data_IF_437555029615
#
_entry.id   IF_437555029615
#
_cell.length_a   1.000
_cell.length_b   1.000
_cell.length_c   1.000
_cell.angle_alpha   90.00
_cell.angle_beta   90.00
_cell.angle_gamma   90.00
#
_symmetry.space_group_name_H-M   'P 1'
#
loop_
_entity.id
_entity.type
_entity.pdbx_description
1 polymer ?
#
# COMPACT_ATOMS: atom_id res chain seq x y z
N UNK A 1 38.96 -23.84 -7.05
CA UNK A 1 38.93 -25.64 -6.25
C UNK A 1 37.24 -25.34 -6.30
N UNK A 2 36.90 -26.46 -7.13
CA UNK A 2 35.37 -26.54 -7.09
C UNK A 2 35.13 -26.29 -6.03
N UNK A 3 34.11 -25.33 -5.55
CA UNK A 3 33.08 -25.78 -4.64
C UNK A 3 32.19 -26.79 -4.36
N UNK A 4 32.70 -27.85 -3.91
CA UNK A 4 31.60 -29.14 -3.34
C UNK A 4 30.96 -28.88 -2.68
N UNK A 5 29.31 -29.54 -3.20
CA UNK A 5 28.22 -28.72 -2.30
C UNK A 5 28.22 -29.04 -1.21
N UNK A 6 28.09 -28.21 -0.10
CA UNK A 6 28.42 -27.82 1.55
C UNK A 6 27.64 -29.16 1.72
N UNK A 7 27.26 -30.17 2.50
CA UNK A 7 26.53 -31.38 2.86
C UNK A 7 26.44 -30.72 4.71
N UNK A 8 25.57 -30.25 5.06
CA UNK A 8 25.20 -29.33 6.27
C UNK A 8 24.68 -30.35 7.23
N UNK A 9 24.40 -31.92 6.82
CA UNK A 9 24.21 -32.92 8.04
C UNK A 9 25.91 -33.21 8.67
N UNK A 10 27.12 -33.23 7.67
CA UNK A 10 28.25 -33.83 8.68
C UNK A 10 28.93 -32.13 9.40
N UNK A 11 29.85 -32.08 9.72
CA UNK A 11 30.89 -31.15 10.81
C UNK A 11 31.37 -30.54 8.99
N UNK A 12 31.53 -28.97 9.03
CA UNK A 12 32.10 -28.14 8.25
C UNK A 12 33.54 -28.08 8.48
N UNK A 13 34.07 -28.02 7.22
CA UNK A 13 35.53 -27.82 7.08
C UNK A 13 35.84 -26.38 6.95
N UNK A 14 34.97 -25.46 6.70
CA UNK A 14 34.66 -23.84 7.02
C UNK A 14 34.22 -23.51 7.39
N UNK A 15 34.03 -22.30 8.42
CA UNK A 15 32.87 -21.60 9.22
C UNK A 15 33.39 -19.66 8.95
N UNK A 16 32.44 -19.33 9.22
CA UNK A 16 32.54 -18.10 8.93
C UNK A 16 32.43 -17.56 10.74
N UNK A 17 33.29 -16.88 11.06
CA UNK A 17 33.19 -16.17 12.44
C UNK A 17 33.00 -14.87 12.85
N UNK A 18 32.40 -14.31 13.26
CA UNK A 18 31.97 -13.06 13.80
C UNK A 18 32.80 -12.77 15.22
N UNK A 19 33.68 -12.01 14.90
CA UNK A 19 34.11 -11.23 16.54
C UNK A 19 33.46 -10.46 16.61
N UNK A 20 32.67 -10.30 17.96
CA UNK A 20 32.19 -8.60 18.93
C UNK A 20 32.98 -8.31 19.24
N UNK A 21 34.17 -7.89 19.75
CA UNK A 21 35.07 -7.08 20.23
C UNK A 21 35.69 -5.96 18.65
N UNK A 22 36.15 -7.14 17.61
CA UNK A 22 36.54 -6.44 16.49
C UNK A 22 35.76 -6.22 15.04
N UNK A 23 34.03 -6.45 15.45
CA UNK A 23 33.43 -6.45 14.42
C UNK A 23 33.65 -7.07 13.03
N UNK A 24 34.94 -7.82 13.25
CA UNK A 24 35.08 -8.47 11.79
C UNK A 24 34.87 -10.08 11.75
N UNK A 25 34.30 -9.94 10.13
CA UNK A 25 34.02 -11.25 10.11
C UNK A 25 35.13 -12.28 9.00
N UNK A 26 35.49 -13.43 9.61
CA UNK A 26 36.11 -14.38 9.38
C UNK A 26 36.28 -16.02 8.84
N UNK A 27 36.67 -16.21 7.75
CA UNK A 27 36.46 -17.64 7.13
C UNK A 27 37.67 -18.48 7.82
N UNK A 28 37.52 -19.26 8.71
CA UNK A 28 38.48 -20.34 8.81
C UNK A 28 38.05 -21.50 9.65
N UNK A 29 39.16 -22.91 9.01
CA UNK A 29 38.93 -24.03 9.74
C UNK A 29 38.59 -23.86 11.59
N UNK A 30 37.40 -24.42 11.87
CA UNK A 30 37.49 -24.12 13.15
C UNK A 30 38.39 -24.95 14.02
N UNK A 31 38.69 -24.13 15.63
CA UNK A 31 39.68 -24.82 16.54
C UNK A 31 39.06 -25.25 17.23
N UNK A 32 38.04 -25.47 17.83
CA UNK A 32 37.17 -26.36 18.70
C UNK A 32 35.61 -26.62 18.05
N UNK A 33 35.44 -27.82 18.24
CA UNK A 33 33.96 -28.30 17.44
C UNK A 33 33.23 -29.17 18.55
N UNK A 34 31.77 -28.53 19.40
CA UNK A 34 31.30 -29.44 20.44
C UNK A 34 30.25 -29.82 19.65
N UNK A 35 30.05 -31.28 19.86
CA UNK A 35 28.91 -31.84 19.73
C UNK A 35 27.61 -31.48 20.64
N UNK A 36 26.49 -31.19 20.12
CA UNK A 36 25.25 -30.66 20.99
C UNK A 36 23.95 -31.38 19.83
N UNK A 37 23.89 -32.80 19.95
CA UNK A 37 22.65 -33.29 19.60
C UNK A 37 21.63 -33.03 19.72
N UNK A 38 21.10 -32.08 20.74
CA UNK A 38 19.78 -31.73 21.02
C UNK A 38 19.58 -30.46 20.06
N UNK A 39 20.34 -29.96 19.32
CA UNK A 39 20.19 -28.98 18.05
C UNK A 39 19.63 -29.58 16.64
N UNK A 40 17.90 -28.60 16.37
CA UNK A 40 16.93 -29.93 15.62
C UNK A 40 17.96 -29.07 14.14
N UNK A 41 18.86 -28.84 13.76
CA UNK A 41 19.05 -28.14 12.60
C UNK A 41 20.25 -28.81 11.98
N UNK A 42 21.10 -28.58 13.17
CA UNK A 42 22.88 -29.11 12.95
C UNK A 42 23.45 -29.40 14.15
N UNK A 43 23.96 -29.86 14.51
CA UNK A 43 24.11 -31.16 15.70
C UNK A 43 25.42 -30.37 16.52
N UNK A 44 26.37 -29.49 15.59
CA UNK A 44 27.64 -28.73 15.48
C UNK A 44 27.85 -27.34 15.79
N UNK A 45 28.65 -27.28 17.08
CA UNK A 45 28.97 -25.75 17.53
C UNK A 45 30.51 -25.63 17.03
N UNK A 46 30.91 -24.24 16.85
CA UNK A 46 32.16 -23.79 16.41
C UNK A 46 32.43 -22.69 17.04
N UNK A 47 33.70 -23.29 17.68
CA UNK A 47 34.42 -21.77 17.81
C UNK A 47 35.66 -21.80 17.13
N UNK A 48 36.27 -20.66 16.71
CA UNK A 48 37.69 -20.15 16.28
C UNK A 48 37.94 -19.05 17.32
N UNK A 49 39.44 -18.69 17.87
CA UNK A 49 40.21 -17.60 17.94
C UNK A 49 40.28 -16.74 16.65
N UNK A 50 39.93 -15.08 17.56
CA UNK A 50 39.63 -14.49 16.41
C UNK A 50 41.34 -13.78 15.83
N UNK A 51 41.66 -14.00 14.37
CA UNK A 51 43.23 -13.27 14.26
C UNK A 51 43.52 -12.54 14.43
N UNK A 52 42.78 -11.58 15.13
CA UNK A 52 43.17 -10.13 15.34
C UNK A 52 43.59 -9.69 17.06
N UNK A 53 41.91 -10.30 17.50
CA UNK A 53 42.23 -10.10 18.94
C UNK A 53 42.16 -11.19 20.31
N UNK A 54 42.71 -12.46 19.53
CA UNK A 54 42.65 -13.93 19.76
C UNK A 54 41.72 -14.30 21.03
N UNK A 55 40.63 -13.48 21.13
CA UNK A 55 39.28 -14.28 21.61
C UNK A 55 38.68 -15.45 20.91
N UNK A 56 38.03 -16.39 21.83
CA UNK A 56 37.42 -17.31 21.38
C UNK A 56 35.95 -16.87 21.08
N UNK A 57 35.15 -16.92 19.71
CA UNK A 57 34.49 -16.22 18.59
C UNK A 57 33.30 -17.72 18.29
N UNK A 58 32.21 -17.73 18.91
CA UNK A 58 31.33 -18.72 17.76
C UNK A 58 31.51 -17.98 16.72
N UNK A 59 30.68 -19.23 15.92
CA UNK A 59 29.47 -18.92 14.90
C UNK A 59 29.10 -18.04 14.43
N UNK A 60 29.50 -17.10 13.04
CA UNK A 60 28.26 -16.24 13.00
C UNK A 60 27.09 -16.24 12.74
N UNK A 61 26.02 -15.19 13.45
CA UNK A 61 24.46 -16.05 13.40
C UNK A 61 23.69 -16.10 12.13
N UNK A 62 24.10 -15.37 11.48
CA UNK A 62 23.83 -15.31 9.77
C UNK A 62 24.56 -16.62 9.22
N UNK A 63 25.04 -16.99 9.24
CA UNK A 63 25.57 -18.51 8.58
C UNK A 63 25.16 -19.90 9.67
N UNK A 64 24.36 -19.75 10.76
CA UNK A 64 23.57 -20.48 11.70
C UNK A 64 22.27 -20.18 10.37
N UNK A 65 21.21 -19.35 10.41
CA UNK A 65 20.56 -18.70 10.07
C UNK A 65 20.36 -19.68 8.50
N UNK A 66 22.08 -19.30 7.40
CA UNK A 66 22.00 -20.23 6.50
C UNK A 66 21.48 -21.20 6.59
N UNK A 67 22.05 -22.22 7.27
CA UNK A 67 21.81 -23.72 7.79
C UNK A 67 20.57 -24.09 8.19
N UNK A 68 19.82 -23.22 9.16
CA UNK A 68 18.74 -23.66 9.49
C UNK A 68 17.90 -23.00 7.99
N UNK A 69 17.87 -22.61 7.46
CA UNK A 69 17.27 -22.41 5.69
C UNK A 69 17.15 -23.38 5.03
N UNK A 70 18.57 -23.55 4.72
CA UNK A 70 18.64 -24.63 4.36
C UNK A 70 17.94 -26.02 4.70
N UNK A 71 17.97 -26.23 5.51
CA UNK A 71 17.75 -27.53 6.32
C UNK A 71 16.18 -28.04 6.50
N UNK A 72 15.43 -26.19 6.85
CA UNK A 72 13.82 -26.40 6.46
C UNK A 72 13.37 -25.58 4.68
N UNK A 73 14.51 -26.09 3.76
CA UNK A 73 13.76 -25.73 2.24
C UNK A 73 12.67 -26.28 2.11
N UNK A 74 11.73 -26.39 1.75
CA UNK A 74 10.58 -26.85 1.28
C UNK A 74 10.83 -27.21 -0.16
N UNK A 75 11.56 -27.30 -0.86
CA UNK A 75 11.78 -27.84 -2.13
C UNK A 75 11.78 -29.34 -2.53
N UNK A 76 11.27 -30.34 -3.32
CA UNK A 76 11.25 -31.35 -3.69
C UNK A 76 12.48 -32.50 -2.91
N UNK A 77 12.06 -33.18 -2.21
CA UNK A 77 13.31 -34.00 -1.39
C UNK A 77 13.67 -35.20 -2.21
N UNK A 78 12.78 -36.11 -3.24
CA UNK A 78 13.12 -36.50 -4.01
C UNK A 78 13.94 -36.86 -5.28
N UNK A 79 14.95 -37.44 -5.83
CA UNK A 79 15.38 -37.28 -7.01
C UNK A 79 14.47 -37.28 -8.37
N UNK A 80 13.59 -37.36 -8.24
CA UNK A 80 12.29 -37.90 -9.39
C UNK A 80 11.84 -36.06 -8.97
N UNK A 81 11.67 -35.10 -7.73
CA UNK A 81 10.76 -34.13 -8.25
C UNK A 81 12.10 -32.79 -8.15
N UNK A 82 13.50 -33.16 -7.96
CA UNK A 82 14.66 -32.27 -7.84
C UNK A 82 14.64 -32.32 -9.63
N UNK A 83 14.25 -33.64 -10.57
CA UNK A 83 15.15 -33.70 -11.45
C UNK A 83 13.29 -32.59 -12.43
N UNK A 84 11.88 -32.96 -11.51
CA UNK A 84 11.15 -32.12 -12.11
C UNK A 84 10.63 -30.59 -12.56
N UNK A 85 11.73 -30.23 -10.84
CA UNK A 85 12.15 -28.48 -10.79
C UNK A 85 13.31 -28.44 -11.88
N UNK A 86 13.72 -29.18 -11.95
CA UNK A 86 14.77 -28.53 -12.63
C UNK A 86 14.59 -28.25 -14.38
N UNK A 87 13.73 -29.65 -15.02
CA UNK A 87 12.81 -29.45 -16.18
C UNK A 87 12.53 -27.91 -16.02
N UNK A 88 11.26 -27.94 -15.13
CA UNK A 88 10.27 -26.77 -15.23
C UNK A 88 11.17 -25.13 -14.99
N UNK A 89 13.00 -24.91 -14.70
CA UNK A 89 13.67 -24.35 -14.44
C UNK A 89 14.18 -24.33 -16.42
N UNK A 90 13.98 -24.86 -17.31
CA UNK A 90 14.77 -25.11 -18.04
C UNK A 90 14.25 -24.00 -19.31
N UNK A 91 14.31 -23.57 -19.79
CA UNK A 91 13.51 -22.41 -20.58
C UNK A 91 12.71 -21.23 -19.51
N UNK A 92 12.95 -21.23 -18.44
CA UNK A 92 12.49 -20.03 -17.34
C UNK A 92 13.24 -19.29 -16.17
N UNK A 93 13.37 -18.55 -15.93
CA UNK A 93 12.87 -17.57 -16.71
C UNK A 93 13.54 -16.93 -17.54
N UNK A 94 12.93 -16.81 -19.18
CA UNK A 94 13.70 -15.81 -20.17
C UNK A 94 13.52 -14.67 -19.65
N UNK A 95 14.31 -13.92 -20.64
CA UNK A 95 14.85 -12.88 -20.14
C UNK A 95 13.52 -11.57 -20.18
N UNK A 96 12.66 -11.78 -20.61
CA UNK A 96 11.30 -10.72 -20.42
C UNK A 96 10.90 -11.24 -19.27
N UNK A 97 10.71 -12.59 -18.52
CA UNK A 97 9.89 -12.92 -17.24
C UNK A 97 11.23 -12.31 -16.53
N UNK A 98 12.56 -12.46 -16.34
CA UNK A 98 13.31 -11.96 -15.67
C UNK A 98 13.31 -10.63 -15.16
N UNK A 99 12.87 -9.87 -16.34
CA UNK A 99 12.56 -8.30 -16.20
C UNK A 99 11.47 -8.36 -15.31
N UNK A 100 9.95 -9.12 -15.49
CA UNK A 100 8.82 -9.02 -14.94
C UNK A 100 9.25 -9.52 -13.24
N UNK A 101 9.66 -10.40 -12.99
CA UNK A 101 10.24 -11.06 -11.74
C UNK A 101 10.63 -10.08 -11.05
N UNK A 102 12.09 -9.02 -11.80
CA UNK A 102 12.82 -8.19 -11.10
C UNK A 102 12.01 -7.33 -10.63
N UNK A 103 10.99 -6.60 -11.10
CA UNK A 103 10.06 -5.77 -10.79
C UNK A 103 9.35 -6.07 -9.52
N UNK A 104 9.20 -7.33 -9.26
CA UNK A 104 8.42 -7.97 -8.34
C UNK A 104 9.41 -7.91 -6.72
N UNK A 105 10.48 -7.90 -7.20
CA UNK A 105 11.45 -8.02 -6.39
C UNK A 105 12.22 -6.59 -5.46
N UNK A 106 12.21 -5.70 -6.50
CA UNK A 106 11.95 -4.12 -6.52
C UNK A 106 11.35 -3.34 -5.82
N UNK A 107 11.27 -3.37 -4.57
CA UNK A 107 10.61 -2.07 -3.35
C UNK A 107 9.46 -1.35 -3.99
N UNK A 108 8.20 -2.23 -4.17
CA UNK A 108 7.18 -2.01 -4.11
C UNK A 108 6.01 -2.55 -2.54
N UNK A 109 6.66 -3.00 -2.07
CA UNK A 109 6.16 -3.52 -0.55
C UNK A 109 5.80 -2.54 0.69
N UNK A 110 6.37 -1.49 0.45
CA UNK A 110 5.54 -0.95 1.02
C UNK A 110 4.20 -0.22 1.19
N UNK A 111 3.84 0.07 -0.81
CA UNK A 111 2.21 0.03 -1.07
C UNK A 111 1.72 -0.63 -1.63
N UNK A 112 2.24 -1.74 -1.65
CA UNK A 112 1.46 -3.05 -2.34
C UNK A 112 0.84 -3.75 -1.00
N UNK A 113 -0.41 -2.99 -1.39
CA UNK A 113 -1.72 -3.82 -0.39
C UNK A 113 -2.22 -4.91 -1.30
N UNK A 114 -2.56 -5.94 -0.47
CA UNK A 114 -3.04 -7.35 -1.22
C UNK A 114 -4.38 -6.30 -1.22
N UNK A 115 -4.88 -6.67 -2.53
CA UNK A 115 -6.50 -6.41 -2.59
C UNK A 115 -7.06 -7.17 -2.14
N UNK A 116 -8.23 -7.12 -1.19
CA UNK A 116 -9.21 -7.91 -0.22
C UNK A 116 -10.29 -7.61 -1.26
N UNK A 117 -9.92 -8.40 -1.82
CA UNK A 117 -11.36 -9.42 -2.37
C UNK A 117 -12.64 -8.90 -1.74
N UNK A 118 -13.64 -7.93 -1.54
CA UNK A 118 -14.97 -8.16 -0.62
C UNK A 118 -15.55 -9.84 -0.28
N UNK A 119 -15.24 -10.62 0.46
CA UNK A 119 -15.80 -12.01 0.21
C UNK A 119 -17.40 -11.75 0.10
N UNK A 120 -18.00 -12.66 -0.85
CA UNK A 120 -19.64 -12.63 -0.40
C UNK A 120 -20.35 -12.60 0.59
N UNK A 121 -20.95 -11.75 1.08
CA UNK A 121 -21.81 -11.39 2.66
C UNK A 121 -22.73 -13.02 2.57
N UNK A 122 -23.14 -13.82 3.74
CA UNK A 122 -23.77 -14.99 3.38
C UNK A 122 -24.91 -14.70 3.22
N UNK A 123 -25.65 -13.14 3.73
CA UNK A 123 -27.00 -13.00 3.63
C UNK A 123 -27.36 -12.20 2.68
N UNK A 124 -25.88 -11.57 1.84
CA UNK A 124 -26.37 -10.35 0.53
C UNK A 124 -26.16 -8.70 0.97
N UNK A 125 -26.22 -8.37 0.17
CA UNK A 125 -25.56 -6.64 0.24
C UNK A 125 -27.45 -6.39 0.44
N UNK A 126 -27.45 -5.09 0.99
CA UNK A 126 -29.03 -4.35 0.33
C UNK A 126 -29.37 -4.36 -1.10
N UNK A 127 -28.16 -4.01 -1.47
CA UNK A 127 -27.77 -3.44 -3.60
C UNK A 127 -28.56 -4.71 -3.67
N UNK A 128 -28.26 -6.16 -3.50
CA UNK A 128 -28.94 -7.52 -4.29
C UNK A 128 -30.27 -7.66 -4.55
N UNK A 129 -31.06 -6.75 -3.48
CA UNK A 129 -32.39 -6.87 -4.07
C UNK A 129 -32.36 -6.31 -5.59
N UNK A 130 -32.29 -5.12 -5.73
CA UNK A 130 -32.48 -4.31 -7.06
C UNK A 130 -31.30 -5.00 -8.08
N UNK A 131 -30.17 -5.74 -7.75
CA UNK A 131 -29.12 -6.22 -8.43
C UNK A 131 -29.61 -6.75 -10.04
N UNK A 132 -29.42 -6.33 -10.89
CA UNK A 132 -29.34 -6.87 -12.34
C UNK A 132 -28.62 -7.94 -12.97
N UNK A 133 -27.60 -8.49 -11.92
CA UNK A 133 -26.71 -9.53 -11.96
C UNK A 133 -27.44 -11.02 -11.47
N UNK A 134 -27.63 -11.84 -12.41
CA UNK A 134 -27.92 -13.38 -11.79
C UNK A 134 -27.28 -14.09 -10.45
N UNK A 135 -28.64 -14.50 -10.03
CA UNK A 135 -28.20 -15.22 -9.14
C UNK A 135 -27.29 -16.05 -8.72
N UNK A 136 -27.30 -17.01 -9.95
CA UNK A 136 -26.67 -18.27 -9.91
C UNK A 136 -25.35 -17.76 -10.83
N UNK A 137 -25.33 -16.54 -11.41
CA UNK A 137 -23.87 -16.43 -12.11
C UNK A 137 -22.93 -15.54 -10.73
N UNK A 138 -24.21 -14.72 -9.80
CA UNK A 138 -23.21 -14.07 -8.60
C UNK A 138 -22.73 -15.03 -7.92
N UNK A 139 -23.15 -16.16 -7.51
CA UNK A 139 -23.07 -17.37 -6.33
C UNK A 139 -21.27 -17.94 -7.04
N UNK A 140 -21.62 -18.00 -8.58
CA UNK A 140 -20.24 -18.43 -9.02
C UNK A 140 -19.23 -17.89 -9.05
N UNK A 141 -18.98 -16.17 -8.50
CA UNK A 141 -17.77 -15.50 -8.26
C UNK A 141 -17.46 -15.46 -7.28
N UNK A 142 -16.83 -15.65 -7.20
CA UNK A 142 -15.74 -15.58 -5.85
C UNK A 142 -15.68 -13.94 -4.73
N UNK A 143 -16.20 -12.88 -5.74
CA UNK A 143 -16.77 -11.38 -5.03
C UNK A 143 -17.69 -10.83 -5.77
N UNK A 144 -18.58 -9.82 -5.13
CA UNK A 144 -19.55 -9.48 -5.83
C UNK A 144 -19.17 -8.52 -6.62
N UNK A 145 -19.62 -9.18 -8.25
CA UNK A 145 -18.80 -7.75 -9.22
C UNK A 145 -19.12 -6.19 -9.02
N UNK A 146 -20.45 -5.82 -8.58
CA UNK A 146 -20.89 -4.36 -8.32
C UNK A 146 -20.04 -3.94 -7.34
N UNK A 147 -19.65 -4.36 -6.44
CA UNK A 147 -19.28 -3.85 -4.74
C UNK A 147 -17.29 -3.80 -5.92
N UNK A 148 -16.83 -4.68 -6.13
CA UNK A 148 -15.32 -4.80 -6.81
C UNK A 148 -15.59 -4.08 -7.88
N UNK A 149 -16.60 -3.74 -8.52
CA UNK A 149 -16.34 -2.29 -9.52
C UNK A 149 -16.01 -1.08 -8.89
N UNK A 150 -16.91 -0.49 -8.38
CA UNK A 150 -17.33 0.16 -7.58
C UNK A 150 -16.00 0.26 -6.35
N UNK A 151 -15.28 -0.47 -6.04
CA UNK A 151 -14.33 -0.50 -5.24
C UNK A 151 -12.94 0.44 -6.21
N UNK A 152 -12.97 -0.73 -7.28
CA UNK A 152 -12.19 -0.33 -8.62
C UNK A 152 -11.76 0.97 -8.95
N UNK A 153 -13.01 1.43 -9.13
CA UNK A 153 -13.19 3.14 -9.83
C UNK A 153 -13.08 3.63 -8.60
N UNK A 154 -13.10 3.93 -7.76
CA UNK A 154 -12.72 4.50 -6.34
C UNK A 154 -11.09 4.67 -6.18
N UNK A 155 -10.44 3.42 -6.06
CA UNK A 155 -9.16 3.06 -6.02
C UNK A 155 -8.65 3.71 -7.46
N UNK A 156 -8.61 3.60 -8.80
CA UNK A 156 -7.82 3.80 -9.57
C UNK A 156 -8.18 5.52 -9.82
N UNK A 157 -9.58 5.94 -8.94
CA UNK A 157 -9.53 7.81 -9.74
C UNK A 157 -8.51 8.45 -8.24
N UNK A 158 -8.50 7.22 -6.65
CA UNK A 158 -7.56 7.92 -5.88
C UNK A 158 -5.93 7.48 -6.18
N UNK A 159 -5.93 6.35 -7.12
CA UNK A 159 -4.73 6.16 -7.48
C UNK A 159 -3.67 7.11 -8.52
N UNK A 160 -4.48 7.31 -9.64
CA UNK A 160 -4.42 8.53 -10.61
C UNK A 160 -4.75 10.12 -10.26
N UNK A 161 -4.72 10.24 -9.31
CA UNK A 161 -5.86 11.46 -8.75
C UNK A 161 -5.77 12.44 -9.72
N UNK A 162 -7.12 11.53 -10.53
CA UNK A 162 -8.26 12.24 -11.19
C UNK A 162 -9.29 12.19 -10.45
N UNK A 163 -10.13 12.79 -10.01
CA UNK A 163 -11.64 13.05 -9.81
C UNK A 163 -12.61 12.71 -10.87
N UNK A 164 -12.37 13.15 -11.71
CA UNK A 164 -13.25 13.25 -12.81
C UNK A 164 -13.82 11.82 -13.01
N UNK A 165 -13.59 10.65 -12.67
CA UNK A 165 -14.02 9.17 -12.51
C UNK A 165 -14.99 8.93 -12.02
N UNK A 166 -15.00 10.02 -10.48
CA UNK A 166 -16.11 9.28 -9.78
C UNK A 166 -17.36 10.84 -9.74
N UNK A 167 -17.06 11.93 -11.08
CA UNK A 167 -18.30 12.59 -10.96
C UNK A 167 -19.67 11.86 -11.15
N UNK A 168 -19.81 10.99 -11.95
CA UNK A 168 -20.58 10.50 -12.09
C UNK A 168 -21.78 9.70 -10.93
N UNK A 169 -20.81 9.04 -10.05
CA UNK A 169 -20.92 8.40 -9.27
C UNK A 169 -21.95 9.12 -7.95
N UNK A 170 -21.37 10.31 -7.86
CA UNK A 170 -21.31 11.32 -7.06
C UNK A 170 -22.82 11.97 -7.88
N UNK A 171 -22.77 12.56 -8.66
CA UNK A 171 -23.42 13.20 -9.15
C UNK A 171 -25.34 12.29 -9.43
N UNK A 172 -25.56 10.88 -9.41
CA UNK A 172 -26.05 9.83 -8.86
C UNK A 172 -26.57 9.79 -7.46
N UNK A 173 -25.31 10.36 -6.48
CA UNK A 173 -25.74 10.04 -5.06
C UNK A 173 -25.91 11.42 -4.97
N UNK A 174 -26.03 12.25 -4.99
CA UNK A 174 -26.37 13.48 -4.83
C UNK A 174 -27.86 13.99 -5.48
N UNK A 175 -27.99 13.10 -6.55
CA UNK A 175 -29.52 13.04 -7.17
C UNK A 175 -30.68 12.93 -5.80
N UNK A 176 -30.03 11.17 -6.02
CA UNK A 176 -30.70 10.29 -4.65
C UNK A 176 -30.92 10.91 -3.19
N UNK A 177 -29.88 11.59 -3.00
CA UNK A 177 -30.27 12.38 -1.53
C UNK A 177 -31.18 13.76 -1.60
N UNK A 178 -30.92 14.52 -2.72
CA UNK A 178 -32.10 15.69 -3.15
C UNK A 178 -33.27 15.04 -3.22
N UNK A 179 -33.28 14.01 -3.83
CA UNK A 179 -34.70 13.39 -3.81
C UNK A 179 -35.00 12.64 -2.67
N UNK A 180 -34.43 12.59 -1.60
CA UNK A 180 -35.48 12.11 -0.53
C UNK A 180 -35.31 13.44 0.32
N UNK A 181 -34.95 14.34 0.46
CA UNK A 181 -34.95 15.79 0.92
C UNK A 181 -36.04 16.18 0.60
N UNK A 182 -36.19 16.00 -0.82
CA UNK A 182 -37.71 16.62 -1.55
C UNK A 182 -38.73 15.92 -1.68
N UNK A 183 -38.52 14.62 -0.72
CA UNK A 183 -39.43 13.37 -0.21
C UNK A 183 -39.90 13.94 1.43
N UNK A 184 -39.27 14.59 2.00
CA UNK A 184 -39.12 14.88 3.13
C UNK A 184 -39.85 15.70 3.66
N UNK A 185 -39.51 16.98 2.62
CA UNK A 185 -40.32 18.32 2.23
C UNK A 185 -41.45 18.45 1.98
N UNK A 186 -42.14 16.83 1.18
CA UNK A 186 -43.05 17.03 0.45
C UNK A 186 -44.41 16.54 1.89
N UNK A 187 -43.59 15.56 2.64
CA UNK A 187 -44.23 15.22 4.00
C UNK A 187 -45.12 16.12 4.63
N UNK A 188 -43.71 16.63 4.80
CA UNK A 188 -43.78 18.31 6.37
C UNK A 188 -44.93 18.82 5.47
N UNK A 189 -44.48 19.72 4.12
CA UNK A 189 -45.95 20.37 3.75
C UNK A 189 -47.12 19.37 3.76
N UNK A 190 -47.51 18.33 3.45
CA UNK A 190 -48.54 17.58 3.99
C UNK A 190 -48.85 17.22 5.45
N UNK A 191 -48.22 17.29 6.27
CA UNK A 191 -48.75 17.12 7.83
C UNK A 191 -48.43 18.47 8.27
N UNK A 192 -48.12 19.16 7.85
CA UNK A 192 -47.64 20.76 8.58
C UNK A 192 -46.57 20.98 9.46
N UNK A 193 -45.98 21.86 9.41
CA UNK A 193 -44.94 21.83 10.54
C UNK A 193 -45.25 22.10 11.92
N UNK A 194 -46.45 22.10 12.38
CA UNK A 194 -46.66 21.65 13.88
C UNK A 194 -47.68 20.46 13.94
N UNK A 195 -47.18 19.27 14.39
CA UNK A 195 -48.26 18.26 15.08
C UNK A 195 -48.58 18.57 16.21
N UNK A 196 -50.39 18.45 16.54
CA UNK A 196 -50.53 18.53 17.57
C UNK A 196 -50.82 16.90 18.72
N UNK A 197 -50.72 16.41 19.52
CA UNK A 197 -50.21 15.56 20.01
C UNK A 197 -51.49 16.19 21.33
N UNK A 198 -52.31 14.75 21.64
CA UNK A 198 -53.05 15.16 23.06
C UNK A 198 -52.09 15.26 23.86
N UNK A 199 -52.26 16.51 24.94
CA UNK A 199 -51.55 16.11 26.07
C UNK A 199 -52.24 15.11 26.61
N UNK A 200 -51.52 14.24 27.28
CA UNK A 200 -51.85 13.09 28.19
C UNK A 200 -51.20 13.25 29.59
N UNK A 201 -51.47 12.97 30.47
CA UNK A 201 -51.58 12.43 31.82
C UNK A 201 -51.60 11.20 32.61
N UNK A 202 -51.16 10.21 33.35
CA UNK A 202 -51.13 9.57 33.78
C UNK A 202 -51.16 9.22 35.47
N UNK A 203 -52.95 9.06 35.54
CA UNK A 203 -53.12 9.01 36.99
C UNK A 203 -52.63 7.58 37.64
N UNK A 204 -51.91 8.32 39.63
CA UNK A 204 -51.70 7.58 40.00
C UNK A 204 -52.33 5.85 40.30
N UNK A 205 -53.26 5.99 39.43
CA UNK A 205 -54.00 4.37 39.62
C UNK A 205 -53.52 3.80 38.04
N UNK A 206 -52.84 4.25 37.37
CA UNK A 206 -52.07 3.92 35.80
C UNK A 206 -53.47 4.22 34.75
N UNK A 207 -54.27 5.16 35.34
CA UNK A 207 -54.97 5.54 33.87
C UNK A 207 -54.65 6.63 33.02
N UNK A 208 -55.00 6.52 32.03
CA UNK A 208 -54.34 7.97 30.78
C UNK A 208 -55.19 8.69 30.84
N UNK A 209 -55.33 9.42 31.32
CA UNK A 209 -56.25 11.32 31.39
C UNK A 209 -55.85 11.62 29.85
N UNK A 210 -56.72 12.18 29.17
CA UNK A 210 -56.03 13.29 28.33
C UNK A 210 -57.07 14.64 28.98
N UNK A 211 -56.09 15.51 28.76
CA UNK A 211 -56.22 17.04 29.14
C UNK A 211 -57.36 18.06 28.64
N UNK A 212 -58.51 17.69 29.23
CA UNK A 212 -59.26 18.38 28.64
C UNK A 212 -60.30 19.99 29.20
N UNK A 213 -60.71 20.87 28.61
CA UNK A 213 -60.94 22.20 29.49
C UNK A 213 -62.21 22.44 28.68
N UNK A 214 -63.13 22.98 29.65
CA UNK A 214 -64.21 23.79 28.96
C UNK A 214 -64.16 25.15 28.32
N UNK A 215 -64.61 25.40 27.35
CA UNK A 215 -64.15 26.76 26.90
C UNK A 215 -65.59 27.58 27.32
N UNK A 216 -65.04 28.66 28.06
CA UNK A 216 -65.89 29.75 28.79
C UNK A 216 -67.21 30.65 27.72
N UNK A 217 -66.28 30.41 26.85
CA UNK A 217 -67.60 31.20 25.14
C UNK A 217 -68.83 30.48 24.87
N UNK A 218 -68.39 28.80 24.56
CA UNK A 218 -68.79 28.04 23.55
C UNK A 218 -69.48 26.71 24.29
N UNK A 219 -69.29 26.55 25.70
CA UNK A 219 -69.53 25.52 26.15
C UNK A 219 -69.17 23.79 25.98
N UNK A 220 -68.37 24.12 24.49
CA UNK A 220 -67.93 22.80 24.16
C UNK A 220 -66.34 22.07 25.51
N UNK A 221 -66.18 21.22 25.44
CA UNK A 221 -65.05 20.33 25.81
C UNK A 221 -64.16 20.21 24.53
N UNK A 222 -63.07 21.07 24.81
CA UNK A 222 -61.90 21.00 24.19
C UNK A 222 -60.70 20.63 24.79
N UNK A 223 -59.87 19.71 24.04
CA UNK A 223 -59.06 18.50 24.02
C UNK A 223 -57.54 19.30 23.75
N UNK A 224 -56.94 19.86 25.09
CA UNK A 224 -55.53 20.91 24.95
C UNK A 224 -54.61 19.25 24.26
N UNK A 225 -54.00 20.68 22.81
CA UNK A 225 -52.76 20.00 22.69
C UNK A 225 -51.54 20.47 22.46
N UNK A 226 -50.66 19.83 22.40
CA UNK A 226 -49.30 19.78 22.67
C UNK A 226 -48.29 20.32 21.17
N UNK A 227 -48.51 21.38 21.20
CA UNK A 227 -48.03 21.38 19.75
C UNK A 227 -46.40 21.10 19.77
N UNK A 228 -45.72 20.03 18.80
CA UNK A 228 -44.65 19.55 18.56
C UNK A 228 -44.32 20.12 17.01
N UNK A 229 -43.27 20.37 16.79
CA UNK A 229 -42.39 20.83 15.75
C UNK A 229 -42.15 19.28 15.13
N UNK A 230 -42.44 19.43 13.38
CA UNK A 230 -42.18 18.48 13.04
C UNK A 230 -41.22 17.77 13.38
N UNK A 231 -40.72 16.39 13.73
CA UNK A 231 -39.51 15.75 14.01
C UNK A 231 -38.80 15.44 13.05
N UNK A 232 -39.33 15.52 11.47
CA UNK A 232 -38.31 15.48 10.34
C UNK A 232 -37.87 17.01 10.15
N UNK A 233 -37.71 18.18 10.78
CA UNK A 233 -37.73 19.44 10.34
C UNK A 233 -35.32 18.78 10.96
N UNK A 234 -35.61 18.37 12.12
CA UNK A 234 -34.69 18.08 12.97
C UNK A 234 -33.64 17.68 12.32
N UNK A 235 -33.94 16.40 11.47
CA UNK A 235 -33.48 15.34 10.54
C UNK A 235 -33.35 15.83 9.31
N UNK A 236 -33.74 16.92 8.59
CA UNK A 236 -33.62 17.86 7.56
C UNK A 236 -32.25 18.75 8.08
N UNK A 237 -32.25 19.27 8.88
CA UNK A 237 -31.18 20.15 9.44
C UNK A 237 -30.05 19.41 9.64
N UNK A 238 -30.16 18.38 10.38
CA UNK A 238 -28.63 17.66 10.20
C UNK A 238 -28.29 17.11 9.31
N UNK A 239 -29.24 16.75 7.92
CA UNK A 239 -28.94 16.02 6.86
C UNK A 239 -28.45 16.98 5.95
N UNK A 240 -28.77 18.14 5.72
CA UNK A 240 -27.96 19.77 4.88
C UNK A 240 -26.52 20.15 5.64
N UNK A 241 -26.90 20.07 7.08
CA UNK A 241 -25.61 20.24 7.38
C UNK A 241 -24.20 19.67 7.06
N UNK A 242 -24.41 18.16 7.27
CA UNK A 242 -23.54 17.25 7.28
C UNK A 242 -23.14 16.91 5.92
N UNK A 243 -24.28 17.08 4.81
CA UNK A 243 -23.95 16.83 3.58
C UNK A 243 -23.13 17.98 2.87
N UNK A 244 -23.19 19.28 3.11
CA UNK A 244 -22.50 20.35 3.38
C UNK A 244 -20.97 20.21 3.25
N UNK A 245 -20.72 19.37 4.34
CA UNK A 245 -19.75 19.23 4.87
C UNK A 245 -18.56 18.02 4.25
N UNK A 246 -19.29 17.02 3.56
CA UNK A 246 -19.34 15.98 3.25
C UNK A 246 -18.31 16.55 1.47
N UNK A 247 -19.11 17.46 1.12
CA UNK A 247 -18.00 17.94 0.00
C UNK A 247 -16.94 18.78 -0.11
N UNK A 248 -16.66 19.35 1.17
CA UNK A 248 -15.88 20.10 1.48
C UNK A 248 -14.54 19.19 1.45
N UNK A 249 -14.47 18.39 3.06
CA UNK A 249 -13.50 17.90 3.46
C UNK A 249 -13.18 16.18 2.60
N UNK A 250 -13.68 16.00 1.10
CA UNK A 250 -13.52 15.48 0.03
C UNK A 250 -12.23 15.70 -0.74
N UNK A 251 -11.75 16.99 -0.01
CA UNK A 251 -10.37 17.18 -0.91
C UNK A 251 -10.24 17.11 -2.28
N UNK A 252 -11.26 17.10 -2.96
CA UNK A 252 -11.73 17.25 -4.47
C UNK A 252 -12.60 17.76 -4.95
N UNK A 253 -13.10 19.15 -4.23
CA UNK A 253 -14.15 19.77 -4.98
C UNK A 253 -12.75 20.93 -6.42
N UNK A 254 -14.09 21.33 -6.91
CA UNK A 254 -13.17 22.00 -7.89
C UNK A 254 -13.11 23.07 -7.53
N UNK A 255 -13.56 24.22 -6.27
CA UNK A 255 -12.29 25.02 -5.68
C UNK A 255 -11.08 24.20 -4.80
N UNK A 256 -10.53 23.73 -4.77
CA UNK A 256 -9.23 22.93 -4.22
C UNK A 256 -8.76 22.37 -5.74
N UNK A 257 -9.47 21.81 -6.64
CA UNK A 257 -8.72 21.59 -7.98
C UNK A 257 -8.36 23.54 -8.28
N UNK A 258 -9.35 24.51 -8.70
CA UNK A 258 -8.81 25.60 -8.87
C UNK A 258 -7.94 26.09 -8.02
N UNK A 259 -7.98 25.87 -6.99
CA UNK A 259 -6.73 25.99 -6.06
C UNK A 259 -5.48 25.79 -6.28
N UNK A 260 -5.32 24.69 -6.98
CA UNK A 260 -3.73 23.61 -6.95
C UNK A 260 -3.86 24.21 -9.11
N UNK A 261 -4.52 24.61 -9.26
CA UNK A 261 -4.42 24.96 -10.73
C UNK A 261 -4.41 26.35 -11.39
N UNK A 262 -4.59 27.19 -10.18
CA UNK A 262 -4.48 28.52 -9.76
C UNK A 262 -3.00 28.65 -8.78
N UNK A 263 -2.47 27.54 -8.44
CA UNK A 263 -1.07 27.76 -8.00
C UNK A 263 -0.17 26.83 -9.12
N UNK A 264 -0.46 26.33 -9.66
CA UNK A 264 0.20 25.33 -11.20
C UNK A 264 -0.08 26.55 -12.24
N UNK A 265 -1.02 27.57 -12.47
CA UNK A 265 -1.01 28.48 -12.91
C UNK A 265 0.04 29.65 -12.74
N UNK A 266 -0.12 29.67 -11.21
CA UNK A 266 1.12 31.01 -11.10
C UNK A 266 2.62 30.87 -11.21
N UNK A 267 2.79 29.33 -10.72
CA UNK A 267 3.95 28.76 -11.55
C UNK A 267 4.42 28.73 -12.93
N UNK A 268 3.00 28.74 -13.99
CA UNK A 268 3.07 29.01 -15.12
C UNK A 268 3.20 31.10 -15.85
N UNK A 269 2.53 31.46 -15.07
CA UNK A 269 2.96 32.74 -15.33
C UNK A 269 4.35 34.07 -14.64
N UNK A 270 4.97 32.96 -13.83
CA UNK A 270 6.26 33.62 -13.19
C UNK A 270 7.31 33.61 -14.41
N UNK A 271 7.14 34.59 -15.51
CA UNK A 271 8.16 34.93 -16.28
C UNK A 271 9.73 34.89 -15.95
N UNK A 272 9.49 35.69 -14.52
CA UNK A 272 10.76 35.23 -13.82
C UNK A 272 11.59 33.76 -14.09
N UNK A 273 10.86 32.60 -14.38
CA UNK A 273 11.45 31.66 -14.44
C UNK A 273 12.59 31.79 -15.81
N UNK A 274 11.93 32.16 -16.69
CA UNK A 274 12.55 32.65 -18.25
C UNK A 274 13.81 33.14 -17.82
N UNK A 275 14.55 33.71 -16.85
CA UNK A 275 15.76 34.06 -16.56
C UNK A 275 16.23 32.82 -15.47
N UNK A 276 15.61 32.37 -14.61
CA UNK A 276 15.69 30.88 -14.19
C UNK A 276 16.16 29.93 -15.12
N UNK A 277 16.00 29.14 -16.29
CA UNK A 277 15.85 28.60 -17.31
C UNK A 277 17.88 29.28 -18.04
N UNK A 278 17.63 30.38 -18.45
CA UNK A 278 18.90 30.64 -18.60
C UNK A 278 20.13 30.44 -17.64
N UNK A 279 19.78 30.78 -16.39
CA UNK A 279 20.84 30.20 -15.53
C UNK A 279 20.75 29.02 -15.06
N UNK A 280 19.88 28.10 -15.48
CA UNK A 280 20.10 26.67 -15.11
C UNK A 280 20.49 26.06 -16.33
N UNK A 281 19.86 26.42 -17.68
CA UNK A 281 21.19 26.45 -18.83
C UNK A 281 22.65 26.65 -18.41
N UNK A 282 23.37 27.60 -18.16
CA UNK A 282 24.47 28.38 -18.19
C UNK A 282 25.42 27.28 -16.96
N UNK A 283 24.10 26.98 -15.66
CA UNK A 283 25.27 25.79 -14.67
C UNK A 283 24.46 24.66 -15.23
N UNK A 284 23.71 24.13 -16.18
CA UNK A 284 24.49 22.72 -16.87
C UNK A 284 25.22 22.87 -17.72
N UNK A 285 25.47 23.48 -18.24
CA UNK A 285 26.62 23.80 -19.29
C UNK A 285 28.23 23.74 -18.82
N UNK A 286 27.84 24.80 -17.53
CA UNK A 286 29.12 24.55 -16.35
C UNK A 286 29.42 23.15 -15.78
N UNK A 287 28.64 22.55 -15.42
CA UNK A 287 28.35 21.26 -15.38
C UNK A 287 28.74 20.22 -15.87
N UNK A 288 28.58 20.40 -17.10
CA UNK A 288 29.15 19.61 -18.26
C UNK A 288 30.54 19.82 -18.86
N UNK A 289 30.95 20.86 -18.34
CA UNK A 289 32.33 21.57 -18.65
C UNK A 289 33.36 21.03 -17.55
N UNK A 290 32.93 20.85 -16.30
CA UNK A 290 33.37 20.66 -15.14
C UNK A 290 33.69 18.95 -14.99
N UNK A 291 32.38 18.30 -15.93
CA UNK A 291 32.66 17.23 -15.99
C UNK A 291 33.05 16.36 -17.70
N UNK A 292 33.50 16.87 -18.15
CA UNK A 292 34.21 16.75 -19.36
C UNK A 292 36.11 16.94 -18.60
N UNK A 293 36.23 17.81 -18.15
CA UNK A 293 37.37 18.41 -17.17
C UNK A 293 37.83 17.39 -16.52
N UNK A 294 37.10 16.83 -15.63
CA UNK A 294 37.15 15.64 -14.79
C UNK A 294 37.58 14.25 -15.36
N UNK A 295 36.85 13.89 -16.54
CA UNK A 295 36.80 12.96 -17.74
C UNK A 295 38.53 12.94 -18.39
N UNK A 296 38.74 14.39 -18.50
CA UNK A 296 39.87 14.42 -19.24
C UNK A 296 41.24 13.96 -18.43
N UNK A 297 40.74 14.44 -17.22
CA UNK A 297 42.33 14.13 -15.65
C UNK A 297 41.61 12.82 -15.75
N UNK A 298 40.94 11.79 -15.60
CA UNK A 298 40.72 10.92 -15.36
C UNK A 298 41.18 9.62 -16.49
N UNK A 299 41.10 9.96 -17.47
CA UNK A 299 41.62 9.63 -19.06
C UNK A 299 43.38 9.86 -18.73
N UNK A 300 43.64 11.39 -18.56
CA UNK A 300 45.43 11.17 -18.18
C UNK A 300 45.95 10.17 -17.08
N UNK A 301 45.29 10.13 -15.86
CA UNK A 301 45.43 9.01 -15.12
C UNK A 301 45.57 7.77 -15.13
N UNK A 302 44.25 7.69 -15.74
CA UNK A 302 44.09 6.31 -16.27
C UNK A 302 45.76 5.29 -17.73
N UNK A 303 45.57 6.46 -18.21
CA UNK A 303 47.17 6.32 -18.79
C UNK A 303 48.49 6.32 -18.31
N UNK A 304 48.11 6.49 -16.98
CA UNK A 304 49.34 6.99 -16.08
C UNK A 304 49.48 5.97 -14.93
N UNK A 305 48.42 4.87 -14.93
CA UNK A 305 48.40 3.73 -14.56
C UNK A 305 49.74 2.90 -14.52
N UNK A 306 50.30 2.68 -13.03
CA UNK A 306 51.45 1.67 -13.21
C UNK A 306 51.03 0.28 -13.81
N UNK A 307 49.96 -0.21 -13.63
CA UNK A 307 49.01 -1.51 -14.02
C UNK A 307 49.01 -1.26 -15.42
N UNK A 308 48.39 -0.57 -15.79
CA UNK A 308 47.61 -0.26 -17.22
C UNK A 308 49.13 -0.40 -18.48
N UNK A 309 50.04 0.50 -17.67
CA UNK A 309 51.96 0.38 -18.75
C UNK A 309 52.43 -0.95 -18.36
N UNK A 310 52.19 -1.55 -17.20
CA UNK A 310 53.16 -2.73 -17.05
C UNK A 310 52.32 -3.79 -18.20
N UNK A 311 50.70 -3.98 -17.97
CA UNK A 311 49.92 -4.62 -18.65
C UNK A 311 50.14 -4.07 -20.19
N UNK A 312 50.08 -2.91 -21.08
CA UNK A 312 50.79 -2.57 -22.08
C UNK A 312 52.09 -3.17 -22.29
N UNK A 313 53.25 -3.41 -21.27
CA UNK A 313 54.77 -3.52 -21.13
C UNK A 313 54.87 -5.63 -21.59
N UNK A 314 54.06 -5.61 -21.28
CA UNK A 314 53.68 -7.33 -21.11
C UNK A 314 53.00 -7.55 -22.81
N UNK A 315 51.79 -6.93 -22.87
CA UNK A 315 51.20 -7.55 -24.47
C UNK A 315 51.73 -6.57 -25.54
N UNK A 316 53.06 -6.39 -25.64
CA UNK A 316 53.75 -5.27 -26.61
C UNK A 316 52.88 -5.17 -28.11
N UNK A 317 52.95 -3.89 -28.05
CA UNK A 317 52.33 -3.76 -29.50
C UNK A 317 52.97 -4.60 -30.62
N UNK A 318 51.94 -5.70 -30.83
CA UNK A 318 51.78 -6.30 -32.01
C UNK A 318 51.89 -5.59 -33.26
N UNK A 319 52.75 -5.14 -33.93
CA UNK A 319 52.71 -4.63 -35.22
C UNK A 319 51.70 -5.61 -35.91
N UNK A 320 50.78 -5.53 -36.52
CA UNK A 320 49.61 -5.81 -37.84
C UNK A 320 48.95 -4.64 -38.32
N UNK A 321 49.34 -3.62 -39.37
CA UNK A 321 48.41 -3.53 -40.06
C UNK A 321 49.35 -2.99 -41.29
N UNK A 322 49.17 -3.73 -42.41
CA UNK A 322 49.04 -3.36 -43.93
C UNK A 322 48.15 -2.07 -44.10
#
# INVERSE_FOLDING_TARGET
MSRKSRNYAQALDAVVFRCHDCRRNFERVPDRVVDEPERPHHPYRYFAACPDCGEEVEQAQYQVNLIKAWCNASGPKTAEGKAAAAKNLDGHPTAEEARRTRFNAMKHGLNARVATYFPAKPDGYAACQTCDIDRFFCASQPACQKQTQLFMQHHAAFEQRDPKHLIPIYADMQAAITAIMQQILQTILRDGVSLRTPAWAVDKDGGVVIAEYDDLATGQRRTIYEVKAHPLLRSLQDFLSKNGMSLADMGMTPRVIEQEEAALGKLAQDGEAQQSLMEYSQRQAAALENLADLARRANAKKQQDPVLLEYKRQNGDGDEHE
#
